data_IF_463921428529
#
_entry.id   IF_463921428529
#
_cell.length_a   1.000
_cell.length_b   1.000
_cell.length_c   1.000
_cell.angle_alpha   90.00
_cell.angle_beta   90.00
_cell.angle_gamma   90.00
#
_symmetry.space_group_name_H-M   'P 1'
#
loop_
_entity.id
_entity.type
_entity.pdbx_description
1 polymer ?
#
# COMPACT_ATOMS: atom_id res chain seq x y z
N UNK A 1 -2.02 11.72 16.66
CA UNK A 1 -2.28 10.83 15.46
C UNK A 1 -3.16 11.05 15.22
N UNK A 2 -3.45 10.57 13.80
CA UNK A 2 -5.18 10.96 13.35
C UNK A 2 -5.54 10.06 13.06
N UNK A 3 -7.27 9.62 13.55
CA UNK A 3 -7.96 8.43 13.07
C UNK A 3 -8.17 8.28 11.13
N UNK A 4 -7.95 7.38 10.67
CA UNK A 4 -8.56 7.05 9.41
C UNK A 4 -9.80 6.58 9.29
N UNK A 5 -10.67 7.30 8.89
CA UNK A 5 -12.46 6.97 8.98
C UNK A 5 -12.72 5.12 8.58
N UNK A 6 -12.66 4.14 8.91
CA UNK A 6 -13.21 2.74 9.07
C UNK A 6 -11.35 1.90 8.85
N UNK A 7 -10.87 2.35 9.69
CA UNK A 7 -9.23 1.81 9.77
C UNK A 7 -9.15 1.48 11.01
N UNK A 8 -9.22 0.50 11.74
CA UNK A 8 -8.51 0.04 12.86
C UNK A 8 -7.33 0.94 13.28
N UNK A 9 -6.99 1.06 14.66
CA UNK A 9 -5.52 2.30 14.93
C UNK A 9 -6.03 3.62 14.96
N UNK A 10 -4.71 4.31 14.94
CA UNK A 10 -3.71 3.72 15.11
C UNK A 10 -2.81 3.08 16.53
N UNK A 11 -2.07 1.97 16.27
CA UNK A 11 -1.49 0.92 17.25
C UNK A 11 -0.58 1.08 17.62
N UNK A 12 0.03 1.62 18.61
CA UNK A 12 1.45 0.98 18.56
C UNK A 12 2.53 0.64 18.20
N UNK A 13 2.83 0.23 17.92
CA UNK A 13 4.11 -1.13 17.47
C UNK A 13 5.55 -0.71 18.05
N UNK A 14 6.45 -1.76 18.06
CA UNK A 14 7.74 -1.50 18.27
C UNK A 14 8.30 -0.21 17.62
N UNK A 15 9.28 0.05 18.64
CA UNK A 15 10.19 1.51 17.53
C UNK A 15 9.80 2.90 17.64
N UNK A 16 8.80 3.06 18.09
CA UNK A 16 7.87 4.11 17.97
C UNK A 16 6.93 4.55 16.84
N UNK A 17 7.23 3.32 16.13
CA UNK A 17 6.26 3.08 14.59
C UNK A 17 4.61 3.05 15.41
N UNK A 18 3.89 3.08 14.48
CA UNK A 18 2.04 2.96 14.42
C UNK A 18 1.69 2.13 13.30
N UNK A 19 0.80 1.26 13.21
CA UNK A 19 0.09 0.61 12.73
C UNK A 19 -1.39 0.70 12.33
N UNK A 20 -2.18 1.19 11.07
CA UNK A 20 -3.22 1.25 11.03
C UNK A 20 -3.78 -0.25 10.28
N UNK A 21 -4.70 -0.63 10.35
CA UNK A 21 -5.22 -2.16 9.71
C UNK A 21 -6.73 -2.02 9.29
N UNK A 22 -6.92 -2.57 8.42
CA UNK A 22 -8.44 -2.61 7.64
C UNK A 22 -8.68 -3.58 6.82
N UNK A 23 -9.81 -4.75 7.15
CA UNK A 23 -10.31 -5.72 6.27
C UNK A 23 -11.16 -5.70 5.48
N UNK A 24 -11.40 -5.67 3.95
CA UNK A 24 -12.05 -5.82 2.38
C UNK A 24 -12.21 -6.97 1.96
N UNK A 25 -12.87 -7.52 2.69
CA UNK A 25 -13.41 -9.33 2.26
C UNK A 25 -12.01 -10.21 2.60
N UNK A 26 -11.40 -10.43 1.52
CA UNK A 26 -10.50 -11.55 1.80
C UNK A 26 -8.55 -10.53 2.29
N UNK A 27 -8.84 -9.84 1.56
CA UNK A 27 -7.88 -8.30 1.32
C UNK A 27 -7.69 -7.51 2.88
N UNK A 28 -6.48 -7.74 3.50
CA UNK A 28 -5.70 -7.41 5.02
C UNK A 28 -5.08 -5.87 4.16
N UNK A 29 -5.66 -4.49 4.64
CA UNK A 29 -5.01 -3.65 4.31
C UNK A 29 -3.95 -3.12 5.80
N UNK A 30 -2.36 -2.56 5.78
CA UNK A 30 -1.81 -2.20 6.88
C UNK A 30 -1.20 -0.91 6.49
N UNK A 31 -1.12 -0.05 7.33
CA UNK A 31 -0.28 0.72 7.11
C UNK A 31 1.05 0.91 8.44
N UNK A 32 2.24 0.99 7.92
CA UNK A 32 3.14 1.49 9.43
C UNK A 32 3.49 2.34 8.93
N UNK A 33 3.50 3.34 9.93
CA UNK A 33 3.84 4.66 9.75
C UNK A 33 4.92 4.51 10.88
N UNK A 34 5.88 5.57 10.38
CA UNK A 34 7.43 5.97 11.49
C UNK A 34 7.62 7.43 11.64
N UNK A 35 7.60 7.79 12.47
CA UNK A 35 7.90 9.67 12.13
C UNK A 35 6.53 9.93 11.02
N UNK A 36 7.17 10.45 10.14
CA UNK A 36 6.01 11.01 9.13
C UNK A 36 6.68 10.23 7.81
N UNK A 37 7.36 9.23 7.47
CA UNK A 37 7.26 8.28 6.63
C UNK A 37 6.42 7.03 7.15
N UNK A 38 5.51 6.41 5.96
CA UNK A 38 4.48 5.40 6.36
C UNK A 38 4.53 4.46 4.56
N UNK A 39 4.29 3.44 4.81
CA UNK A 39 4.86 2.26 3.99
C UNK A 39 2.88 1.23 4.37
N UNK A 40 2.69 1.20 2.76
CA UNK A 40 1.22 0.70 3.19
C UNK A 40 1.28 -1.01 2.38
N UNK A 41 0.71 -2.03 2.97
CA UNK A 41 0.85 -3.59 2.38
C UNK A 41 -0.74 -3.72 2.45
N UNK A 42 -1.11 -4.13 0.87
CA UNK A 42 -2.45 -4.98 0.85
C UNK A 42 -2.03 -6.70 0.44
N UNK A 43 -2.23 -7.46 1.50
CA UNK A 43 -2.29 -8.45 1.42
C UNK A 43 -3.92 -9.78 1.17
N UNK A 44 -3.58 -10.93 0.71
CA UNK A 44 -4.75 -11.65 0.49
C UNK A 44 -6.07 -11.38 -0.61
N UNK A 45 -5.17 -10.41 -1.51
CA UNK A 45 -6.11 -9.53 -3.13
C UNK A 45 -5.74 -10.93 -4.35
N UNK A 46 -4.72 -11.50 -3.81
CA UNK A 46 -4.14 -12.33 -5.48
C UNK A 46 -3.68 -11.22 -6.09
N UNK A 47 -3.34 -9.88 -5.95
CA UNK A 47 -2.48 -9.07 -6.34
C UNK A 47 -1.75 -8.12 -5.49
N UNK A 48 -1.46 -8.95 -4.28
CA UNK A 48 -0.57 -8.80 -3.14
C UNK A 48 0.92 -7.33 -3.67
N UNK A 49 0.61 -6.24 -2.76
CA UNK A 49 1.54 -5.17 -3.05
C UNK A 49 1.92 -4.32 -1.88
N UNK A 50 3.00 -3.96 -1.95
CA UNK A 50 3.65 -2.87 -1.05
C UNK A 50 3.35 -1.46 -1.94
N UNK A 51 3.23 -0.28 -1.24
CA UNK A 51 3.03 0.93 -1.56
C UNK A 51 4.46 1.48 -0.45
N UNK A 52 5.30 1.93 -1.10
CA UNK A 52 6.02 2.46 -0.12
C UNK A 52 6.63 3.86 -1.17
N UNK A 53 7.44 4.81 -0.20
CA UNK A 53 8.08 5.96 -0.78
C UNK A 53 10.21 5.54 -1.16
N UNK A 54 9.88 5.64 -2.33
CA UNK A 54 11.48 5.52 -2.74
C UNK A 54 11.93 6.23 -3.83
N UNK A 55 13.34 6.70 -3.25
CA UNK A 55 14.38 7.68 -4.25
C UNK A 55 13.02 9.34 -4.52
N UNK A 56 12.03 9.94 -2.83
CA UNK A 56 11.49 10.43 -3.56
C UNK A 56 10.06 10.64 -4.18
N UNK A 57 10.16 9.13 -5.02
CA UNK A 57 8.48 9.07 -5.64
C UNK A 57 8.01 7.97 -4.96
N UNK A 58 6.50 7.74 -4.93
CA UNK A 58 5.71 6.14 -4.38
C UNK A 58 5.80 6.12 -5.68
N UNK A 59 6.05 4.29 -5.02
CA UNK A 59 6.12 3.29 -6.31
C UNK A 59 5.25 2.00 -5.78
N UNK A 60 4.54 1.30 -6.25
CA UNK A 60 3.85 0.05 -6.12
C UNK A 60 4.33 -1.00 -6.21
N UNK A 61 4.85 -2.12 -5.18
CA UNK A 61 5.94 -3.26 -5.95
C UNK A 61 5.20 -4.48 -5.67
N UNK A 62 4.71 -5.61 -6.33
CA UNK A 62 4.06 -6.36 -6.35
C UNK A 62 5.30 -7.37 -4.77
N UNK A 63 4.42 -8.08 -4.20
CA UNK A 63 5.05 -8.48 -3.45
C UNK A 63 4.59 -10.17 -3.18
N UNK A 64 4.92 -11.42 -2.43
CA UNK A 64 4.85 -12.60 -2.24
C UNK A 64 5.52 -13.39 -0.93
N UNK A 65 5.21 -14.03 -1.05
CA UNK A 65 5.64 -15.25 0.34
C UNK A 65 7.41 -15.44 0.50
N UNK A 66 8.00 -15.28 1.14
CA UNK A 66 9.66 -15.71 1.22
C UNK A 66 9.53 -17.07 1.38
N UNK A 67 9.77 -17.61 0.22
CA UNK A 67 10.30 -19.31 0.57
C UNK A 67 11.55 -20.15 0.65
N UNK A 68 11.63 -20.79 1.39
CA UNK A 68 13.06 -21.87 1.44
C UNK A 68 13.63 -21.87 0.36
N UNK A 69 14.59 -22.67 0.28
CA UNK A 69 15.11 -23.58 -1.31
C UNK A 69 14.34 -24.73 -1.43
N UNK A 70 13.76 -25.41 -0.45
CA UNK A 70 12.59 -26.24 -0.34
C UNK A 70 11.34 -26.00 -0.34
N UNK A 71 10.86 -24.98 -0.53
CA UNK A 71 9.55 -24.18 -0.90
C UNK A 71 8.64 -24.58 0.41
N UNK A 72 9.49 -24.13 1.73
CA UNK A 72 8.75 -23.23 2.96
C UNK A 72 8.54 -22.06 3.45
N UNK A 73 7.45 -21.98 3.66
CA UNK A 73 7.01 -20.26 4.02
C UNK A 73 8.04 -19.95 4.71
N UNK A 74 8.90 -19.04 4.63
CA UNK A 74 9.59 -18.72 5.86
C UNK A 74 8.82 -17.80 6.77
N UNK A 75 9.03 -17.90 8.17
CA UNK A 75 8.55 -16.93 9.32
C UNK A 75 9.37 -16.49 10.15
N UNK A 76 8.86 -15.01 10.54
CA UNK A 76 10.36 -14.33 11.51
C UNK A 76 9.42 -14.51 12.70
N UNK A 77 9.81 -15.45 13.83
CA UNK A 77 9.32 -15.08 15.40
C UNK A 77 9.67 -13.86 16.07
N UNK A 78 8.60 -12.64 16.17
CA UNK A 78 8.78 -11.37 16.37
C UNK A 78 8.19 -11.41 18.23
N UNK A 79 9.42 -10.90 18.73
CA UNK A 79 9.02 -10.95 20.67
C UNK A 79 9.24 -11.83 20.86
N UNK A 80 8.93 -13.07 20.59
CA UNK A 80 9.09 -14.57 21.20
C UNK A 80 7.97 -14.73 21.10
N UNK A 81 7.00 -14.56 20.81
CA UNK A 81 4.98 -15.01 20.99
C UNK A 81 4.79 -15.29 19.34
N UNK A 82 5.14 -14.05 18.32
CA UNK A 82 4.00 -13.81 17.29
C UNK A 82 4.83 -14.47 15.99
N UNK A 83 4.30 -15.14 15.00
CA UNK A 83 4.98 -15.89 13.58
C UNK A 83 4.11 -14.64 12.69
N UNK A 84 4.86 -13.81 12.23
CA UNK A 84 4.97 -13.23 11.18
C UNK A 84 5.43 -14.02 9.90
N UNK A 85 3.99 -13.91 8.80
CA UNK A 85 5.12 -14.54 7.16
C UNK A 85 5.79 -13.23 6.75
N UNK A 86 7.00 -13.85 6.52
CA UNK A 86 8.05 -12.90 5.26
C UNK A 86 7.38 -12.53 4.12
N UNK A 87 7.14 -11.81 3.78
CA UNK A 87 6.49 -11.15 2.41
C UNK A 87 7.91 -10.19 2.14
N UNK A 88 8.17 -10.99 0.02
CA UNK A 88 9.95 -9.91 0.03
C UNK A 88 8.93 -8.95 -1.93
N UNK A 89 9.77 -8.47 -2.15
CA UNK A 89 8.82 -7.61 -2.88
C UNK A 89 9.75 -8.57 -4.60
N UNK A 90 9.25 -8.79 -4.97
CA UNK A 90 9.06 -9.99 -6.17
C UNK A 90 8.82 -9.52 -7.61
N UNK A 91 8.53 -8.07 -7.70
CA UNK A 91 8.32 -8.16 -9.05
C UNK A 91 8.66 -6.26 -9.77
N UNK A 92 8.07 -6.15 -10.82
CA UNK A 92 8.23 -5.21 -11.69
C UNK A 92 7.49 -3.78 -10.61
N UNK A 93 7.84 -2.65 -10.72
CA UNK A 93 7.70 -1.15 -9.82
C UNK A 93 7.27 -0.57 -10.83
N UNK A 94 5.75 -0.16 -10.18
CA UNK A 94 4.77 0.73 -11.00
C UNK A 94 4.95 2.26 -10.39
N UNK A 95 4.95 2.96 -11.18
CA UNK A 95 5.34 4.79 -10.16
C UNK A 95 4.02 4.88 -9.79
N UNK A 96 3.93 5.65 -9.08
CA UNK A 96 2.38 6.02 -8.58
C UNK A 96 2.35 7.69 -8.18
N UNK A 97 1.26 8.26 -8.63
CA UNK A 97 1.35 9.83 -8.07
C UNK A 97 0.08 9.83 -7.53
N UNK A 98 -0.08 10.95 -6.86
CA UNK A 98 -1.37 11.39 -5.98
C UNK A 98 -1.27 11.24 -4.52
N UNK A 99 0.06 10.36 -4.07
CA UNK A 99 -0.31 10.00 -2.62
C UNK A 99 0.74 11.04 -1.99
N UNK A 100 -0.14 12.08 -0.94
CA UNK A 100 0.72 13.36 -0.23
C UNK A 100 0.25 13.03 1.17
N UNK A 101 -0.57 12.29 1.44
CA UNK A 101 -0.73 12.33 3.12
C UNK A 101 -1.57 10.70 3.32
N UNK A 102 -1.10 10.40 4.45
CA UNK A 102 -1.80 9.16 5.03
C UNK A 102 -2.95 8.46 4.43
N UNK A 103 -3.84 9.58 4.55
CA UNK A 103 -4.87 9.54 3.78
C UNK A 103 -5.21 9.41 2.56
N UNK A 104 -4.39 9.62 1.65
CA UNK A 104 -4.46 9.42 0.44
C UNK A 104 -3.99 7.79 0.20
N UNK A 105 -2.81 7.63 1.09
CA UNK A 105 -2.55 5.68 1.15
C UNK A 105 -3.59 5.21 1.34
N UNK A 106 -4.50 5.43 2.62
CA UNK A 106 -5.23 4.86 2.20
C UNK A 106 -6.35 4.46 1.68
N UNK A 107 -6.72 5.99 1.07
CA UNK A 107 -8.06 5.71 -0.01
C UNK A 107 -7.13 4.59 -1.55
N UNK A 108 -6.03 4.96 -2.10
CA UNK A 108 -5.05 4.69 -2.85
C UNK A 108 -5.35 3.24 -2.27
N UNK A 109 -5.27 2.51 -1.53
CA UNK A 109 -5.10 1.09 -0.96
C UNK A 109 -6.68 0.35 -0.78
N UNK A 110 -7.26 1.18 -0.11
CA UNK A 110 -9.01 0.54 -0.64
C UNK A 110 -9.64 0.42 -1.85
N UNK A 111 -9.47 1.57 -2.65
CA UNK A 111 -9.71 1.62 -4.65
C UNK A 111 -8.80 0.04 -4.98
N UNK A 112 -6.84 -0.23 -4.37
CA UNK A 112 -6.80 -0.79 -5.38
C UNK A 112 -7.23 -2.46 -4.62
N UNK A 113 -7.67 -2.63 -3.45
CA UNK A 113 -8.26 -4.01 -2.76
C UNK A 113 -9.74 -3.99 -3.39
N UNK A 114 -10.31 -3.36 -3.66
CA UNK A 114 -12.13 -3.35 -3.74
C UNK A 114 -12.05 -4.46 -5.48
N UNK A 115 -12.43 -5.43 -5.37
CA UNK A 115 -12.49 -6.27 -6.73
C UNK A 115 -13.62 -5.56 -7.50
N UNK A 116 -14.41 -4.56 -7.58
CA UNK A 116 -15.59 -4.44 -8.36
C UNK A 116 -15.02 -2.69 -8.50
N UNK A 117 -13.78 -2.23 -8.62
CA UNK A 117 -13.24 -1.57 -9.19
C UNK A 117 -12.84 -1.68 -10.57
N UNK A 118 -13.41 -1.50 -11.55
CA UNK A 118 -12.77 -1.68 -13.08
C UNK A 118 -11.85 -1.43 -13.46
N UNK A 119 -11.18 -2.27 -13.77
CA UNK A 119 -9.77 -1.64 -13.99
C UNK A 119 -9.46 -0.49 -15.28
N UNK A 120 -10.38 -0.34 -16.16
CA UNK A 120 -10.59 0.88 -16.67
C UNK A 120 -10.09 2.03 -16.39
N UNK A 121 -10.77 2.55 -14.81
CA UNK A 121 -9.96 3.79 -14.16
C UNK A 121 -8.85 3.57 -13.73
N UNK A 122 -7.53 2.90 -13.83
CA UNK A 122 -6.39 2.74 -13.72
C UNK A 122 -5.77 3.74 -14.47
N UNK A 123 -5.98 4.25 -15.37
CA UNK A 123 -5.88 5.11 -16.53
C UNK A 123 -6.46 6.56 -16.48
N UNK A 124 -7.55 7.06 -15.62
CA UNK A 124 -8.44 7.88 -15.17
C UNK A 124 -8.42 8.85 -13.59
N UNK A 125 -6.85 8.02 -12.93
CA UNK A 125 -6.84 8.95 -11.96
C UNK A 125 -5.85 10.35 -12.69
N UNK A 126 -6.31 11.60 -12.25
CA UNK A 126 -5.93 12.70 -12.76
C UNK A 126 -4.59 12.54 -12.59
N UNK A 127 -3.66 12.74 -14.05
CA UNK A 127 -2.52 13.24 -13.82
C UNK A 127 -2.51 14.92 -13.90
N UNK A 128 -2.58 15.39 -12.78
CA UNK A 128 -2.75 17.24 -13.01
C UNK A 128 -1.61 17.34 -13.51
N UNK A 129 -1.80 18.04 -14.49
CA UNK A 129 -0.96 18.47 -15.77
C UNK A 129 -1.40 18.34 -16.78
N UNK A 130 -2.38 19.49 -17.18
CA UNK A 130 -2.56 19.94 -18.60
C UNK A 130 -3.30 21.11 -18.64
N UNK A 131 -2.81 22.62 -18.62
CA UNK A 131 -3.60 23.68 -18.39
C UNK A 131 -4.56 23.73 -19.38
N UNK A 132 -5.11 24.63 -19.01
CA UNK A 132 -6.36 25.46 -20.12
C UNK A 132 -6.36 25.33 -21.53
N UNK A 133 -6.67 24.56 -22.12
CA UNK A 133 -6.03 24.90 -23.66
C UNK A 133 -7.28 25.78 -24.00
N UNK A 134 -6.94 26.79 -24.69
CA UNK A 134 -7.57 27.94 -25.08
C UNK A 134 -7.42 27.45 -26.80
N UNK A 135 -8.51 27.74 -27.76
CA UNK A 135 -8.62 27.24 -29.02
C UNK A 135 -8.40 28.60 -29.59
N UNK A 136 -7.63 28.36 -30.47
CA UNK A 136 -6.96 29.55 -31.50
C UNK A 136 -8.57 29.11 -33.05
N UNK A 137 -8.71 30.06 -33.02
CA UNK A 137 -9.38 30.27 -34.63
C UNK A 137 -8.28 31.01 -35.16
N UNK A 138 -8.22 29.97 -36.26
CA UNK A 138 -8.04 30.60 -37.70
C UNK A 138 -9.10 29.05 -39.16
#
# INVERSE_FOLDING_TARGET
>A
MEKIAGWDGPTAIKDGSFRYQKAIGWSTLCIECRGQSFVGRITGCGRDCEIAREDGLWKRFSIDVDETAGGDVRMLLVGGTTLQVVMVRTGEQCPLSGIATLHDLARYMEWWANPCCDQAEIHRLPHQGDGPHQPEQI
#
